data_IF_099679570771
#
_entry.id   IF_099679570771
#
_cell.length_a   1.000
_cell.length_b   1.000
_cell.length_c   1.000
_cell.angle_alpha   90.00
_cell.angle_beta   90.00
_cell.angle_gamma   90.00
#
_symmetry.space_group_name_H-M   'P 1'
#
loop_
_entity.id
_entity.type
_entity.pdbx_description
1 polymer ?
#
# COMPACT_ATOMS: atom_id res chain seq x y z
N UNK A 1 -1.33 3.26 -30.10
CA UNK A 1 -0.75 4.47 -29.15
C UNK A 1 -0.77 4.32 -27.73
N UNK A 2 -2.07 4.45 -27.31
CA UNK A 2 -2.40 4.14 -26.15
C UNK A 2 -2.15 3.25 -24.95
N UNK A 3 -2.59 1.96 -25.46
CA UNK A 3 -2.10 0.43 -25.23
C UNK A 3 -0.82 0.69 -24.62
N UNK A 4 0.18 0.84 -25.59
CA UNK A 4 1.75 0.94 -25.52
C UNK A 4 2.12 2.19 -24.05
N UNK A 5 1.79 3.81 -24.29
CA UNK A 5 1.85 4.06 -23.23
C UNK A 5 1.42 3.73 -21.86
N UNK A 6 -0.07 3.18 -21.56
CA UNK A 6 -0.44 2.55 -19.96
C UNK A 6 0.23 1.21 -20.22
N UNK A 7 0.92 0.54 -20.95
CA UNK A 7 1.53 -0.86 -20.57
C UNK A 7 3.16 -0.11 -20.00
N UNK A 8 3.52 1.04 -20.99
CA UNK A 8 4.95 1.46 -20.32
C UNK A 8 5.11 2.24 -19.46
N UNK A 9 3.70 2.95 -18.67
CA UNK A 9 3.46 3.74 -17.49
C UNK A 9 3.55 2.61 -16.58
N UNK A 10 2.35 1.60 -16.54
CA UNK A 10 2.35 0.22 -15.82
C UNK A 10 3.65 -0.10 -15.42
N UNK A 11 4.55 -0.74 -16.42
CA UNK A 11 5.50 -1.46 -16.28
C UNK A 11 6.72 -0.59 -15.28
N UNK A 12 6.93 1.19 -15.99
CA UNK A 12 7.85 2.20 -14.89
C UNK A 12 7.16 1.86 -13.44
N UNK A 13 6.03 1.92 -13.09
CA UNK A 13 5.49 2.27 -12.14
C UNK A 13 5.78 0.80 -11.27
N UNK A 14 5.61 -0.29 -12.10
CA UNK A 14 6.07 -1.87 -11.44
C UNK A 14 7.89 -1.85 -10.92
N UNK A 15 8.68 -1.23 -11.81
CA UNK A 15 10.18 -0.88 -11.64
C UNK A 15 10.41 -0.09 -10.85
N UNK A 16 9.05 1.14 -9.89
CA UNK A 16 10.04 1.58 -8.88
C UNK A 16 9.23 1.00 -7.42
N UNK A 17 8.59 0.05 -7.77
CA UNK A 17 8.22 -0.98 -6.93
C UNK A 17 9.27 -1.61 -6.57
N UNK A 18 9.88 -2.32 -7.75
CA UNK A 18 10.98 -2.95 -7.45
C UNK A 18 12.72 -2.18 -6.60
N UNK A 19 12.18 -1.16 -7.37
CA UNK A 19 13.84 -0.40 -6.43
C UNK A 19 13.20 -0.18 -5.54
N UNK A 20 12.09 0.20 -5.17
CA UNK A 20 11.75 0.39 -3.42
C UNK A 20 11.96 -0.83 -3.16
N UNK A 21 12.00 -2.12 -3.30
CA UNK A 21 12.49 -3.15 -2.51
C UNK A 21 13.65 -3.39 -2.30
N UNK A 22 14.49 -3.53 -3.29
CA UNK A 22 15.93 -3.39 -3.33
C UNK A 22 16.43 -2.59 -2.28
N UNK A 23 16.27 -1.12 -2.37
CA UNK A 23 16.37 -0.27 -1.74
C UNK A 23 15.84 -0.11 0.34
N UNK A 24 15.05 -0.82 0.49
CA UNK A 24 14.52 -1.61 1.48
C UNK A 24 15.39 -2.80 2.01
N UNK A 25 16.34 -3.43 1.18
CA UNK A 25 16.61 -4.62 1.36
C UNK A 25 18.32 -4.11 1.68
N UNK A 26 18.46 -3.09 1.23
CA UNK A 26 20.19 -1.92 1.74
C UNK A 26 19.17 -1.38 2.89
N UNK A 27 18.63 -1.12 3.57
CA UNK A 27 17.82 -0.59 4.90
C UNK A 27 17.83 0.99 4.13
N UNK A 28 17.76 1.04 3.14
CA UNK A 28 17.28 2.79 2.90
C UNK A 28 15.66 2.91 2.59
N UNK A 29 15.11 3.45 3.83
CA UNK A 29 14.07 3.21 4.06
C UNK A 29 13.40 4.55 3.62
N UNK A 30 13.97 6.11 3.60
CA UNK A 30 13.68 7.22 3.01
C UNK A 30 13.84 7.06 1.70
N UNK A 31 14.80 6.60 0.67
CA UNK A 31 14.52 6.44 -0.76
C UNK A 31 14.03 5.55 -1.39
N UNK A 32 13.52 3.91 -0.45
CA UNK A 32 12.25 3.18 -0.73
C UNK A 32 10.71 3.85 -0.74
N UNK A 33 10.76 4.67 0.56
CA UNK A 33 9.50 5.70 0.78
C UNK A 33 9.11 6.79 -0.81
N UNK A 34 10.18 7.11 -1.14
CA UNK A 34 10.34 8.00 -2.14
C UNK A 34 9.73 7.14 -3.57
N UNK A 35 10.59 6.08 -3.71
CA UNK A 35 10.17 5.41 -5.16
C UNK A 35 8.68 4.79 -4.90
N UNK A 36 8.37 4.25 -3.86
CA UNK A 36 6.67 4.05 -3.54
C UNK A 36 6.09 5.11 -3.97
N UNK A 37 6.54 6.53 -3.07
CA UNK A 37 5.29 7.40 -3.50
C UNK A 37 5.24 7.81 -5.06
N UNK A 38 6.57 7.59 -5.96
CA UNK A 38 6.19 7.96 -7.00
C UNK A 38 5.58 6.90 -7.81
N UNK A 39 5.75 5.64 -7.43
CA UNK A 39 4.86 4.45 -7.86
C UNK A 39 3.34 4.55 -7.99
N UNK A 40 2.73 5.35 -6.73
CA UNK A 40 1.53 5.48 -6.46
C UNK A 40 0.72 6.40 -6.87
N UNK A 41 1.91 7.76 -7.39
CA UNK A 41 1.51 8.91 -8.20
C UNK A 41 1.15 8.25 -9.71
N UNK A 42 1.81 7.08 -10.20
CA UNK A 42 1.77 6.76 -11.27
C UNK A 42 0.68 5.81 -11.36
N UNK A 43 0.81 4.82 -10.96
CA UNK A 43 -0.95 4.05 -10.80
C UNK A 43 -1.83 4.86 -10.84
N UNK A 44 -1.73 6.11 -9.85
CA UNK A 44 -3.23 7.13 -9.68
C UNK A 44 -3.46 8.17 -11.18
N UNK A 45 -2.13 8.21 -12.11
CA UNK A 45 -2.59 9.12 -13.21
C UNK A 45 -3.56 7.92 -14.00
N UNK A 46 -2.75 6.33 -14.12
CA UNK A 46 -3.35 5.65 -14.33
C UNK A 46 -5.12 5.02 -14.49
N UNK A 47 -5.30 5.17 -12.89
CA UNK A 47 -6.78 4.94 -12.87
C UNK A 47 -7.79 6.33 -13.31
N UNK A 48 -7.03 7.81 -13.19
CA UNK A 48 -7.75 8.65 -13.16
C UNK A 48 -7.91 9.46 -14.66
N UNK A 49 -6.67 9.24 -15.22
CA UNK A 49 -6.69 9.94 -16.62
C UNK A 49 -6.46 8.59 -17.91
N UNK A 50 -5.83 8.03 -17.96
CA UNK A 50 -4.96 7.17 -19.03
C UNK A 50 -5.74 6.15 -19.61
N UNK A 51 -6.32 5.09 -18.17
CA UNK A 51 -7.81 4.55 -18.70
C UNK A 51 -9.16 4.74 -18.66
N UNK A 52 -9.48 5.70 -18.22
CA UNK A 52 -10.90 6.36 -18.39
C UNK A 52 -10.64 6.32 -20.06
N UNK A 53 -9.76 7.07 -20.61
CA UNK A 53 -9.18 8.15 -21.83
C UNK A 53 -9.83 6.80 -22.95
N UNK A 54 -9.11 5.56 -22.37
CA UNK A 54 -8.92 4.72 -23.11
C UNK A 54 -10.05 3.58 -23.65
N UNK A 55 -10.73 3.60 -22.22
CA UNK A 55 -12.39 3.00 -22.18
C UNK A 55 -13.16 3.69 -23.11
N UNK A 56 -13.09 5.22 -22.76
CA UNK A 56 -14.33 5.76 -23.39
C UNK A 56 -14.14 5.76 -24.73
N UNK A 57 -12.57 5.73 -25.44
CA UNK A 57 -12.69 5.59 -27.04
C UNK A 57 -12.87 4.13 -27.43
N UNK A 58 -13.44 3.27 -27.15
CA UNK A 58 -13.60 1.46 -27.40
C UNK A 58 -15.20 1.44 -27.39
N UNK A 59 -15.65 2.34 -28.03
CA UNK A 59 -17.67 1.89 -28.27
C UNK A 59 -18.74 0.80 -28.82
N UNK A 60 -17.49 -0.17 -28.21
CA UNK A 60 -18.00 -1.32 -28.26
C UNK A 60 -17.51 -2.72 -27.91
N UNK A 61 -17.95 -3.40 -27.16
CA UNK A 61 -17.33 -4.90 -26.83
C UNK A 61 -16.90 -5.02 -25.45
N UNK A 62 -17.99 -5.70 -24.28
CA UNK A 62 -17.60 -6.64 -23.31
C UNK A 62 -16.69 -7.29 -23.15
N UNK A 63 -15.77 -7.56 -23.86
CA UNK A 63 -14.48 -8.13 -24.20
C UNK A 63 -13.09 -7.37 -23.90
N UNK A 64 -13.18 -6.36 -23.42
CA UNK A 64 -12.22 -6.01 -23.28
C UNK A 64 -11.82 -5.71 -21.45
N UNK A 65 -12.50 -6.15 -20.76
CA UNK A 65 -12.76 -6.70 -19.55
C UNK A 65 -11.63 -7.40 -18.57
N UNK A 66 -11.67 -8.72 -19.72
CA UNK A 66 -11.65 -10.19 -19.56
C UNK A 66 -10.06 -10.17 -19.85
N UNK A 67 -9.44 -9.56 -21.00
CA UNK A 67 -8.26 -9.80 -21.94
C UNK A 67 -7.05 -8.94 -21.67
N UNK A 68 -7.52 -7.66 -20.74
CA UNK A 68 -6.76 -6.80 -20.48
C UNK A 68 -5.57 -7.35 -18.96
N UNK A 69 -4.68 -6.98 -19.15
CA UNK A 69 -3.62 -7.36 -18.36
C UNK A 69 -3.93 -6.91 -16.64
N UNK A 70 -3.44 -7.55 -15.94
CA UNK A 70 -3.80 -6.76 -14.09
C UNK A 70 -3.46 -5.69 -14.10
N UNK A 71 -2.40 -4.87 -14.91
CA UNK A 71 -1.89 -3.54 -14.11
C UNK A 71 -2.47 -2.55 -15.10
N UNK A 72 -3.36 -2.82 -16.22
CA UNK A 72 -4.30 -2.38 -17.07
C UNK A 72 -5.43 -2.28 -16.71
N UNK A 73 -5.90 -2.37 -15.20
CA UNK A 73 -7.50 -2.23 -15.00
C UNK A 73 -7.65 -1.21 -13.77
N UNK A 74 -8.58 -0.43 -14.10
CA UNK A 74 -8.74 0.79 -13.12
C UNK A 74 -8.72 0.22 -11.69
N UNK A 75 -9.57 -0.85 -10.92
CA UNK A 75 -9.69 -1.36 -9.63
C UNK A 75 -8.98 -1.66 -9.21
N UNK A 76 -7.65 -2.41 -10.06
CA UNK A 76 -6.26 -2.82 -9.49
C UNK A 76 -5.53 -1.59 -9.58
N UNK A 77 -5.31 -0.41 -10.40
CA UNK A 77 -4.53 0.84 -10.12
C UNK A 77 -4.77 1.35 -8.72
N UNK A 78 -5.91 1.57 -8.77
CA UNK A 78 -6.60 2.46 -7.34
C UNK A 78 -6.25 1.47 -6.26
N UNK A 79 -6.45 0.84 -6.09
CA UNK A 79 -5.82 -0.58 -4.88
C UNK A 79 -4.65 -0.52 -4.94
N UNK A 80 -3.71 -0.88 -5.84
CA UNK A 80 -2.20 -0.52 -6.09
C UNK A 80 -1.57 0.85 -5.69
N UNK A 81 -2.56 1.64 -5.90
CA UNK A 81 -2.35 3.31 -5.24
C UNK A 81 -2.44 3.50 -3.43
N UNK A 82 -3.47 2.59 -3.17
CA UNK A 82 -3.69 2.97 -1.95
C UNK A 82 -2.57 1.95 -0.87
N UNK A 83 -1.99 0.57 -1.76
CA UNK A 83 -0.44 -0.18 -1.30
C UNK A 83 0.35 0.14 -1.41
N UNK A 84 1.11 1.46 -2.35
CA UNK A 84 1.87 1.71 -2.21
C UNK A 84 2.16 2.80 -1.17
N UNK A 85 1.23 3.69 -1.28
CA UNK A 85 0.79 4.72 0.13
C UNK A 85 1.14 4.09 1.46
N UNK A 86 0.38 2.81 1.51
CA UNK A 86 0.72 1.60 2.99
C UNK A 86 1.76 1.15 3.53
N UNK A 87 2.68 1.23 2.22
CA UNK A 87 4.08 0.52 1.69
C UNK A 87 5.16 1.46 2.22
N UNK A 88 4.55 2.80 1.81
CA UNK A 88 5.61 4.27 1.95
C UNK A 88 5.41 4.25 3.08
N UNK A 89 4.19 4.45 3.94
CA UNK A 89 3.96 4.61 5.51
C UNK A 89 4.98 3.50 6.18
N UNK A 90 4.88 2.15 6.20
CA UNK A 90 5.65 1.45 6.39
C UNK A 90 7.00 1.71 6.42
N UNK A 91 7.61 2.18 5.45
CA UNK A 91 9.48 2.92 5.33
C UNK A 91 9.12 3.91 6.15
N UNK A 92 8.36 4.96 6.25
CA UNK A 92 8.72 5.72 7.43
C UNK A 92 8.41 5.68 9.10
N UNK A 93 7.79 4.36 9.47
CA UNK A 93 7.92 3.52 10.38
C UNK A 93 9.12 3.08 10.90
N UNK A 94 9.19 2.50 9.70
CA UNK A 94 10.60 1.77 9.87
C UNK A 94 12.42 2.73 9.75
N UNK A 95 12.24 4.31 9.03
CA UNK A 95 13.00 4.89 9.28
C UNK A 95 13.10 5.74 10.76
N UNK A 96 12.21 5.99 11.51
CA UNK A 96 11.58 6.28 13.00
C UNK A 96 12.37 5.54 13.46
N UNK A 97 12.28 3.76 13.41
CA UNK A 97 13.08 2.95 14.50
C UNK A 97 14.33 2.80 14.20
N UNK A 98 14.47 3.31 13.08
CA UNK A 98 15.89 2.87 13.22
C UNK A 98 17.10 3.63 13.34
N UNK A 99 16.57 5.21 13.42
CA UNK A 99 17.23 6.04 14.63
C UNK A 99 17.59 5.69 16.19
N UNK A 100 18.71 6.28 16.41
CA UNK A 100 19.46 5.54 18.04
C UNK A 100 18.57 6.58 19.39
N UNK A 101 17.26 7.29 18.70
CA UNK A 101 16.82 8.76 19.10
C UNK A 101 15.44 7.75 20.21
N UNK A 102 14.71 7.51 21.24
CA UNK A 102 13.70 7.43 21.57
C UNK A 102 12.89 7.76 20.95
N UNK A 103 11.30 7.14 20.04
CA UNK A 103 11.04 7.54 19.05
C UNK A 103 9.70 8.07 19.87
N UNK A 104 8.81 8.72 19.60
CA UNK A 104 7.58 9.15 20.07
C UNK A 104 6.51 7.96 19.19
N UNK A 105 6.13 7.49 20.67
CA UNK A 105 5.04 5.69 20.59
C UNK A 105 4.06 6.50 20.01
N UNK A 106 3.27 7.76 20.75
CA UNK A 106 1.93 8.58 19.99
C UNK A 106 1.66 8.59 18.55
N UNK A 107 3.26 8.61 17.57
CA UNK A 107 3.11 8.87 16.63
C UNK A 107 3.20 7.57 15.98
N UNK A 108 4.05 6.80 16.71
CA UNK A 108 4.24 5.17 16.00
C UNK A 108 2.93 4.74 15.86
N UNK A 109 2.33 4.76 16.75
CA UNK A 109 1.06 4.04 17.24
C UNK A 109 0.02 4.81 15.97
N UNK A 110 -0.09 5.63 15.61
CA UNK A 110 -0.93 6.42 14.77
C UNK A 110 -0.72 6.04 13.57
N UNK A 111 0.41 6.04 12.88
CA UNK A 111 1.06 5.76 12.04
C UNK A 111 0.89 3.92 11.43
N UNK A 112 0.80 3.47 12.70
CA UNK A 112 0.76 1.61 12.42
C UNK A 112 -0.87 1.60 12.37
N UNK A 113 -1.64 2.40 13.00
CA UNK A 113 -3.28 2.51 12.95
C UNK A 113 -3.40 3.12 10.95
N UNK A 114 -3.11 3.86 10.58
CA UNK A 114 -3.04 4.17 9.47
C UNK A 114 -2.60 3.11 8.11
N UNK A 115 -1.37 2.19 8.46
CA UNK A 115 -0.99 1.32 7.80
C UNK A 115 -1.84 -0.07 7.82
N UNK A 116 -2.37 -0.55 9.14
CA UNK A 116 -3.88 -1.43 9.02
C UNK A 116 -4.88 -0.59 8.00
N UNK A 117 -5.20 0.15 8.63
CA UNK A 117 -6.72 0.75 7.53
C UNK A 117 -6.38 1.27 6.15
N UNK A 118 -5.04 1.63 5.62
CA UNK A 118 -4.91 1.48 4.33
C UNK A 118 -4.95 0.32 4.14
N UNK A 119 -4.47 -0.52 4.17
CA UNK A 119 -4.38 -2.28 4.31
C UNK A 119 -5.69 -2.87 3.76
N UNK A 120 -6.60 -2.48 4.52
CA UNK A 120 -7.91 -3.02 5.50
C UNK A 120 -8.30 -2.50 3.69
N UNK A 121 -8.41 -0.76 3.56
CA UNK A 121 -9.45 -0.68 2.38
C UNK A 121 -8.16 -0.86 0.99
N UNK A 122 -7.21 -1.46 0.79
CA UNK A 122 -6.72 -1.89 -0.15
C UNK A 122 -7.47 -3.41 -0.42
N UNK A 123 -7.87 -4.27 0.55
CA UNK A 123 -8.36 -5.38 0.39
C UNK A 123 -9.60 -5.10 -0.06
N UNK A 124 -10.50 -4.01 0.84
CA UNK A 124 -11.90 -3.80 -0.37
C UNK A 124 -11.97 -3.50 -1.19
N UNK A 125 -11.15 -2.67 -2.03
CA UNK A 125 -10.97 -2.34 -2.97
C UNK A 125 -10.71 -3.24 -4.13
N UNK A 126 -9.65 -3.68 -3.61
CA UNK A 126 -9.43 -4.88 -4.78
C UNK A 126 -10.76 -5.95 -5.14
N UNK A 127 -11.70 -6.24 -3.19
CA UNK A 127 -12.79 -7.31 -3.72
C UNK A 127 -13.86 -6.35 -4.50
N UNK A 128 -14.00 -4.99 -4.39
CA UNK A 128 -15.25 -4.47 -4.30
C UNK A 128 -15.03 -3.98 -6.35
N UNK A 129 -13.65 -3.55 -6.58
CA UNK A 129 -13.67 -3.08 -8.05
C UNK A 129 -12.50 -3.85 -8.76
N UNK A 130 -11.58 -5.18 -8.40
CA UNK A 130 -11.25 -5.98 -9.03
C UNK A 130 -10.85 -6.83 -8.67
N UNK A 131 -12.02 -7.78 -8.73
CA UNK A 131 -12.80 -9.11 -8.17
C UNK A 131 -11.59 -10.15 -9.27
N UNK A 132 -11.58 -9.64 -10.68
CA UNK A 132 -11.61 -10.76 -11.96
C UNK A 132 -9.74 -10.87 -11.77
N UNK A 133 -9.54 -9.81 -11.25
CA UNK A 133 -8.00 -8.96 -11.65
C UNK A 133 -7.45 -10.10 -10.25
N UNK A 134 -8.10 -9.72 -9.39
CA UNK A 134 -7.55 -10.48 -8.08
C UNK A 134 -7.74 -11.86 -8.14
N UNK A 135 -7.91 -12.65 -9.36
CA UNK A 135 -7.49 -14.12 -9.50
C UNK A 135 -6.23 -14.20 -9.48
N UNK A 136 -5.97 -13.66 -10.88
CA UNK A 136 -5.10 -13.40 -11.52
C UNK A 136 -3.85 -13.34 -10.42
N UNK A 137 -3.60 -12.70 -9.29
CA UNK A 137 -3.05 -12.27 -8.62
C UNK A 137 -2.22 -13.76 -7.77
N UNK A 138 -1.43 -13.88 -7.18
CA UNK A 138 -0.77 -15.12 -6.03
C UNK A 138 -1.85 -14.86 -4.61
N UNK A 139 -2.75 -16.01 -4.87
CA UNK A 139 -2.98 -16.12 -3.46
C UNK A 139 -2.36 -15.90 -1.69
N UNK A 140 -1.25 -16.38 -2.25
CA UNK A 140 -0.16 -16.13 -0.91
C UNK A 140 0.32 -14.44 -0.84
N UNK A 141 0.42 -13.46 -1.72
CA UNK A 141 -0.03 -12.52 -1.58
C UNK A 141 -0.71 -11.95 -0.50
N UNK A 142 -2.06 -11.95 -0.96
CA UNK A 142 -3.22 -11.43 0.29
C UNK A 142 -2.83 -12.49 1.66
N UNK A 143 -2.68 -13.49 2.01
CA UNK A 143 -2.59 -13.64 3.15
C UNK A 143 -1.11 -13.29 3.66
N UNK A 144 -0.17 -12.44 3.00
CA UNK A 144 0.69 -11.65 3.74
C UNK A 144 -0.13 -10.48 3.70
N UNK A 145 -0.62 -9.60 3.09
CA UNK A 145 -1.37 -8.27 3.61
C UNK A 145 -2.34 -8.53 4.52
N UNK A 146 -3.03 -9.29 4.93
CA UNK A 146 -4.02 -9.87 5.79
C UNK A 146 -3.14 -10.08 7.11
N UNK A 147 -2.21 -10.69 7.22
CA UNK A 147 -0.78 -10.76 8.16
C UNK A 147 -0.16 -9.58 8.28
N UNK A 148 0.25 -8.78 7.52
CA UNK A 148 0.83 -7.28 7.85
C UNK A 148 -0.42 -6.39 8.01
N UNK A 149 -1.56 -6.71 7.56
CA UNK A 149 -2.90 -5.57 8.42
C UNK A 149 -2.96 -6.11 9.60
N UNK A 150 -2.99 -6.93 10.16
CA UNK A 150 -3.22 -7.73 11.71
C UNK A 150 -1.80 -7.13 12.77
N UNK A 151 -1.09 -7.88 12.21
CA UNK A 151 0.24 -7.26 12.67
C UNK A 151 0.84 -5.31 12.95
N UNK A 152 0.52 -4.57 12.14
CA UNK A 152 0.44 -3.32 12.21
C UNK A 152 -0.70 -2.89 13.05
N UNK A 153 -2.12 -3.53 13.30
CA UNK A 153 -2.78 -3.11 14.12
C UNK A 153 -2.54 -3.15 15.77
N UNK A 154 -1.39 -4.62 15.78
CA UNK A 154 -1.04 -5.00 16.67
C UNK A 154 0.18 -4.14 17.33
N UNK A 155 1.04 -3.82 16.33
CA UNK A 155 2.06 -2.61 16.33
C UNK A 155 1.82 -1.03 17.11
N UNK A 156 0.16 -0.81 16.63
CA UNK A 156 -0.50 0.15 16.78
C UNK A 156 -0.93 0.37 18.42
N UNK A 157 -1.13 -0.57 19.26
CA UNK A 157 -1.90 -0.86 20.01
C UNK A 157 -0.90 -1.26 21.69
N UNK A 158 0.66 -1.71 20.61
CA UNK A 158 1.37 -1.77 21.19
C UNK A 158 2.51 -0.72 21.54
N UNK A 159 2.28 0.29 21.26
CA UNK A 159 3.33 1.86 20.77
C UNK A 159 2.11 2.79 21.73
N UNK A 160 0.77 2.16 21.02
CA UNK A 160 -0.41 3.18 22.19
C UNK A 160 0.05 3.14 23.94
N UNK A 161 -0.18 1.28 24.47
CA UNK A 161 0.75 0.97 25.71
C UNK A 161 1.53 1.39 26.16
N UNK A 162 2.41 1.79 25.38
CA UNK A 162 3.76 2.45 25.67
C UNK A 162 3.58 3.67 26.12
N UNK A 163 3.20 4.62 24.87
CA UNK A 163 2.85 5.81 25.31
C UNK A 163 2.54 6.53 26.57
N UNK A 164 1.01 5.79 26.59
CA UNK A 164 0.21 5.46 27.93
C UNK A 164 1.07 5.17 29.47
N UNK A 165 2.34 4.49 29.36
CA UNK A 165 2.98 3.73 30.22
C UNK A 165 3.60 4.97 30.53
N UNK A 166 4.51 5.91 29.54
CA UNK A 166 5.32 6.86 29.78
C UNK A 166 4.74 7.93 30.63
N UNK A 167 3.27 8.04 30.40
CA UNK A 167 2.36 8.85 30.93
C UNK A 167 1.98 8.21 32.51
N UNK A 168 2.22 7.31 32.89
CA UNK A 168 1.98 6.61 34.23
C UNK A 168 0.62 6.23 34.10
N UNK A 169 -0.33 6.28 32.92
CA UNK A 169 -1.89 5.63 33.04
C UNK A 169 -1.75 4.16 33.32
N UNK A 170 -1.49 3.18 33.76
CA UNK A 170 -0.77 2.04 33.91
C UNK A 170 -2.31 1.23 33.77
N UNK A 171 -3.72 1.49 34.30
CA UNK A 171 -5.03 1.53 34.27
C UNK A 171 -5.30 1.13 33.05
N UNK A 172 -4.87 1.93 31.74
CA UNK A 172 -5.19 1.95 30.27
C UNK A 172 -4.10 1.21 29.73
N UNK A 173 -2.88 1.33 29.89
CA UNK A 173 -2.11 0.67 29.22
C UNK A 173 -2.09 -0.79 29.35
N UNK A 174 -1.94 -1.57 30.37
CA UNK A 174 -1.79 -2.92 30.62
C UNK A 174 -3.19 -3.50 29.70
N UNK A 175 -4.28 -3.37 29.74
CA UNK A 175 -5.26 -4.08 28.87
C UNK A 175 -5.38 -4.06 27.43
N UNK A 176 -4.65 -3.07 26.89
CA UNK A 176 -3.93 -2.39 25.38
C UNK A 176 -2.90 -3.80 25.38
N UNK A 177 -1.86 -4.32 26.11
CA UNK A 177 -1.16 -5.09 25.69
C UNK A 177 -1.97 -6.59 26.05
N UNK A 178 -2.80 -7.21 25.88
CA UNK A 178 -3.60 -8.08 25.80
C UNK A 178 -4.37 -8.79 24.65
#
# INVERSE_FOLDING_TARGET
MMYEMVMTLATLAIGKIGAASDARNIRDYPLAGRELKKAAGMVQCLAEEQLPQWVSHKSSSDTLGKDLPVEASIGFCEAFQILCLAVGQQMAVATVLAKPTVPNYSLLAKLCLGISEHMELFNSTMNSKAALEKEKIDSDFFTVIAFETQFHRALSLYFSARSLWDAHDFGVAIPMMK
#
